data_IF_829294410490
#
_entry.id   IF_829294410490
#
_cell.length_a   1.000
_cell.length_b   1.000
_cell.length_c   1.000
_cell.angle_alpha   90.00
_cell.angle_beta   90.00
_cell.angle_gamma   90.00
#
_symmetry.space_group_name_H-M   'P 1'
#
loop_
_entity.id
_entity.type
_entity.pdbx_description
1 polymer ?
#
# COMPACT_ATOMS: atom_id res chain seq x y z
N UNK A 1 2.75 19.42 6.35
CA UNK A 1 3.96 18.32 6.83
C UNK A 1 3.47 18.16 8.55
N UNK A 2 4.00 16.75 8.92
CA UNK A 2 3.36 15.92 10.06
C UNK A 2 4.46 16.03 10.89
N UNK A 3 5.54 15.95 10.60
CA UNK A 3 7.08 15.60 11.16
C UNK A 3 6.63 14.20 12.10
N UNK A 4 5.78 13.38 11.72
CA UNK A 4 5.99 12.10 12.18
C UNK A 4 7.05 11.30 11.81
N UNK A 5 8.15 11.35 11.14
CA UNK A 5 9.42 10.77 10.73
C UNK A 5 9.94 10.42 12.05
N UNK A 6 9.89 10.89 13.08
CA UNK A 6 10.53 10.55 14.46
C UNK A 6 10.32 9.90 14.16
N UNK A 7 8.80 9.41 15.04
CA UNK A 7 8.21 8.49 15.53
C UNK A 7 8.32 7.39 14.54
N UNK A 8 7.82 7.52 13.54
CA UNK A 8 8.69 5.94 12.37
C UNK A 8 9.29 5.39 13.04
N UNK A 9 10.59 5.64 14.03
CA UNK A 9 11.88 5.20 14.38
C UNK A 9 12.24 4.29 15.68
N UNK A 10 10.79 4.93 16.62
CA UNK A 10 11.13 4.83 18.11
C UNK A 10 10.75 3.97 18.76
N UNK A 11 11.47 2.70 18.77
CA UNK A 11 10.73 1.42 19.05
C UNK A 11 12.04 0.11 18.87
N UNK A 12 12.15 -0.32 20.05
CA UNK A 12 13.37 -1.28 20.42
C UNK A 12 12.91 -2.81 20.16
N UNK A 13 11.69 -3.00 19.63
CA UNK A 13 10.94 -4.22 18.75
C UNK A 13 11.32 -3.93 17.27
N UNK A 14 10.74 -5.61 17.06
CA UNK A 14 11.12 -5.49 15.50
C UNK A 14 10.11 -4.86 14.90
N UNK A 15 10.61 -3.99 14.08
CA UNK A 15 9.34 -2.02 14.15
C UNK A 15 9.40 -2.90 12.54
N UNK A 16 7.83 -3.38 12.39
CA UNK A 16 7.44 -3.45 10.36
C UNK A 16 7.09 -2.15 10.48
N UNK A 17 7.98 -1.44 9.35
CA UNK A 17 7.82 -0.21 8.74
C UNK A 17 7.16 -0.42 7.21
N UNK A 18 5.74 -0.09 6.96
CA UNK A 18 5.08 -1.01 5.67
C UNK A 18 4.95 0.28 4.62
N UNK A 19 4.97 0.12 3.49
CA UNK A 19 4.80 1.10 2.52
C UNK A 19 3.65 0.42 1.47
N UNK A 20 3.03 1.65 1.19
CA UNK A 20 2.56 0.95 -0.41
C UNK A 20 2.28 2.02 -1.51
N UNK A 21 2.58 1.65 -3.16
CA UNK A 21 1.69 2.38 -4.03
C UNK A 21 3.30 3.52 -4.17
N UNK A 22 2.92 4.75 -4.45
CA UNK A 22 3.78 5.99 -4.92
C UNK A 22 4.27 6.24 -3.69
N UNK A 23 5.08 5.67 -2.67
CA UNK A 23 5.12 5.68 -1.69
C UNK A 23 6.83 6.61 -1.65
N UNK A 24 7.23 8.07 -1.87
CA UNK A 24 8.47 8.90 -2.78
C UNK A 24 8.72 9.23 -1.08
N UNK A 25 10.26 8.93 -0.87
CA UNK A 25 10.47 9.07 0.34
C UNK A 25 11.86 10.15 0.28
N UNK A 26 12.52 10.28 -0.96
CA UNK A 26 13.07 11.85 -1.15
C UNK A 26 12.82 12.72 -0.92
N UNK A 27 12.86 13.63 0.17
CA UNK A 27 12.50 14.93 0.07
C UNK A 27 11.55 15.49 1.22
N UNK A 28 10.57 13.97 1.92
CA UNK A 28 10.04 13.98 2.71
C UNK A 28 9.89 13.31 3.90
N UNK A 29 11.64 12.97 4.04
CA UNK A 29 11.77 12.11 5.25
C UNK A 29 11.87 12.36 6.51
N UNK A 30 11.64 13.69 6.69
CA UNK A 30 11.07 14.47 8.17
C UNK A 30 9.25 14.33 8.72
N UNK A 31 8.24 13.53 6.91
CA UNK A 31 7.31 13.92 7.47
C UNK A 31 6.71 12.04 6.98
N UNK A 32 7.53 11.23 6.59
CA UNK A 32 7.43 10.27 6.33
C UNK A 32 8.14 9.00 6.92
N UNK A 33 9.46 9.64 7.31
CA UNK A 33 10.31 8.48 7.99
C UNK A 33 11.28 7.99 6.64
N UNK A 34 12.54 7.56 6.29
CA UNK A 34 13.63 6.54 5.65
C UNK A 34 13.21 5.19 6.21
N UNK A 35 13.25 4.61 6.74
CA UNK A 35 12.94 3.07 6.91
C UNK A 35 11.91 2.65 6.21
N UNK A 36 11.78 1.60 5.88
CA UNK A 36 10.84 0.57 4.98
C UNK A 36 11.38 -1.11 5.58
N UNK A 37 10.54 -1.71 5.89
CA UNK A 37 10.51 -3.47 6.19
C UNK A 37 10.03 -3.85 5.14
N UNK A 38 8.60 -3.54 4.73
CA UNK A 38 7.80 -4.09 3.84
C UNK A 38 7.31 -3.52 3.06
N UNK A 39 6.85 -3.66 1.34
CA UNK A 39 6.75 -2.33 0.49
C UNK A 39 5.33 -3.56 -0.05
N UNK A 40 4.01 -2.92 0.24
CA UNK A 40 2.94 -3.80 -0.79
C UNK A 40 2.34 -3.20 -1.85
N UNK A 41 2.11 -4.00 -2.94
CA UNK A 41 1.57 -3.98 -4.30
C UNK A 41 1.03 -4.43 -4.77
N UNK A 42 -0.12 -3.98 -6.07
CA UNK A 42 -0.41 -4.94 -7.35
C UNK A 42 0.84 -4.56 -8.47
N UNK A 43 0.97 -5.43 -9.26
CA UNK A 43 1.76 -5.22 -10.56
C UNK A 43 1.11 -3.32 -11.03
N UNK A 44 -0.26 -3.47 -11.14
CA UNK A 44 -0.99 -2.63 -11.98
C UNK A 44 -0.94 -1.21 -10.92
N UNK A 45 -0.79 -1.26 -9.64
CA UNK A 45 -0.78 -0.03 -8.90
C UNK A 45 0.69 0.48 -9.49
N UNK A 46 1.73 -0.68 -9.12
CA UNK A 46 2.80 -0.03 -9.14
C UNK A 46 3.73 0.49 -10.42
N UNK A 47 3.07 0.32 -11.75
CA UNK A 47 3.35 0.43 -12.94
C UNK A 47 2.77 1.76 -13.07
N UNK A 48 1.66 1.76 -12.64
CA UNK A 48 1.13 3.22 -12.59
C UNK A 48 1.56 4.46 -11.54
N UNK A 49 1.87 4.07 -11.03
CA UNK A 49 2.89 4.63 -9.85
C UNK A 49 4.11 4.97 -10.35
N UNK A 50 4.54 4.25 -10.93
CA UNK A 50 5.94 4.49 -11.93
C UNK A 50 5.81 5.34 -13.23
N UNK A 51 4.63 5.72 -13.57
CA UNK A 51 4.42 6.84 -14.53
C UNK A 51 3.77 8.16 -14.20
N UNK A 52 2.78 8.45 -13.42
CA UNK A 52 2.22 8.68 -12.83
C UNK A 52 2.69 9.77 -11.77
N UNK A 53 3.96 9.19 -11.27
CA UNK A 53 4.40 10.05 -10.06
C UNK A 53 5.92 10.17 -10.44
N UNK A 54 6.57 9.94 -11.71
CA UNK A 54 7.77 10.06 -12.03
C UNK A 54 8.53 11.43 -11.56
N UNK A 55 7.35 12.17 -12.48
CA UNK A 55 8.18 13.83 -11.83
C UNK A 55 7.95 14.29 -10.41
N UNK A 56 7.05 14.02 -9.83
CA UNK A 56 7.11 14.11 -8.54
C UNK A 56 8.14 13.17 -7.48
N UNK A 57 9.78 12.57 -8.17
CA UNK A 57 10.31 11.55 -7.73
C UNK A 57 10.09 10.43 -7.06
N UNK A 58 8.79 9.80 -7.75
CA UNK A 58 8.79 8.32 -7.19
C UNK A 58 9.88 7.24 -8.23
N UNK A 59 11.04 6.50 -8.32
CA UNK A 59 11.59 6.08 -8.88
C UNK A 59 11.53 4.76 -8.77
N UNK A 60 10.70 4.15 -7.97
CA UNK A 60 10.92 2.67 -7.66
C UNK A 60 10.17 2.30 -6.06
N UNK A 61 9.86 0.51 -5.92
CA UNK A 61 9.97 0.44 -4.46
C UNK A 61 11.02 0.54 -3.95
N UNK A 62 10.99 0.66 -2.55
CA UNK A 62 12.07 0.60 -2.01
C UNK A 62 13.13 -0.41 -1.51
N UNK A 63 14.31 -0.70 -1.89
CA UNK A 63 14.81 -2.49 -1.53
C UNK A 63 14.35 -2.25 -0.11
N UNK A 64 13.72 -3.60 0.23
CA UNK A 64 13.12 -4.13 1.33
C UNK A 64 12.44 -5.69 1.23
N UNK A 65 11.33 -5.71 1.85
CA UNK A 65 10.52 -7.36 1.50
C UNK A 65 9.28 -6.77 0.69
N UNK A 66 9.26 -7.35 -0.32
CA UNK A 66 8.03 -7.22 -1.72
C UNK A 66 6.56 -7.91 -0.88
N UNK A 67 5.97 -7.08 -1.01
CA UNK A 67 4.85 -8.04 -0.61
C UNK A 67 3.40 -8.23 -2.00
N UNK A 68 3.30 -8.75 -2.95
CA UNK A 68 2.25 -8.91 -4.06
C UNK A 68 0.82 -8.96 -3.05
N UNK A 69 -0.06 -7.75 -4.13
CA UNK A 69 -1.38 -8.32 -3.66
C UNK A 69 -1.97 -9.08 -4.73
N UNK A 70 -2.25 -10.00 -4.66
CA UNK A 70 -2.87 -10.93 -5.47
C UNK A 70 -4.59 -10.34 -6.42
N UNK A 71 -4.37 -9.16 -7.05
CA UNK A 71 -5.13 -8.73 -7.88
C UNK A 71 -5.68 -9.22 -9.05
N UNK A 72 -4.85 -9.40 -9.82
CA UNK A 72 -4.60 -9.79 -11.39
C UNK A 72 -3.73 -10.74 -11.83
N UNK A 73 -4.07 -11.84 -12.89
CA UNK A 73 -2.88 -12.87 -13.02
C UNK A 73 -1.18 -11.99 -13.34
N UNK A 74 -1.39 -10.56 -13.40
CA UNK A 74 0.15 -10.03 -13.69
C UNK A 74 0.85 -10.14 -12.32
N UNK A 75 -0.28 -9.75 -11.27
CA UNK A 75 0.69 -9.78 -10.14
C UNK A 75 1.35 -11.75 -9.84
N UNK A 76 0.88 -12.73 -10.34
CA UNK A 76 1.31 -13.46 -10.16
C UNK A 76 2.86 -14.14 -11.54
N UNK A 77 1.98 -13.45 -12.87
CA UNK A 77 3.57 -13.31 -13.59
C UNK A 77 4.72 -12.75 -13.09
N UNK A 78 4.62 -11.53 -12.66
CA UNK A 78 5.77 -10.80 -12.12
C UNK A 78 6.49 -11.60 -11.28
N UNK A 79 5.96 -11.87 -9.77
CA UNK A 79 6.61 -12.58 -8.95
C UNK A 79 6.96 -13.71 -9.33
N UNK A 80 6.51 -14.41 -10.19
CA UNK A 80 6.83 -16.03 -10.84
C UNK A 80 8.53 -15.27 -11.52
N UNK A 81 8.47 -14.16 -12.71
CA UNK A 81 9.34 -13.59 -13.48
C UNK A 81 10.84 -13.33 -11.88
N UNK A 82 10.25 -12.25 -10.94
CA UNK A 82 10.90 -12.28 -10.00
C UNK A 82 11.82 -13.31 -9.44
N UNK A 83 10.95 -14.35 -8.85
CA UNK A 83 11.59 -15.71 -7.98
C UNK A 83 12.60 -16.05 -9.25
N UNK A 84 12.43 -16.34 -10.39
CA UNK A 84 12.58 -17.46 -11.43
C UNK A 84 13.98 -16.53 -12.25
N UNK A 85 14.06 -15.23 -12.03
CA UNK A 85 15.67 -14.30 -12.21
C UNK A 85 14.73 -14.46 -13.68
N UNK A 86 13.89 -14.32 -14.21
CA UNK A 86 13.25 -14.11 -16.18
C UNK A 86 13.05 -12.89 -16.47
N UNK A 87 12.90 -12.74 -17.48
CA UNK A 87 11.67 -12.34 -17.78
C UNK A 87 10.04 -12.50 -17.75
N UNK A 88 9.10 -11.62 -18.01
CA UNK A 88 7.90 -11.54 -17.43
C UNK A 88 7.03 -12.60 -18.92
N UNK A 89 6.33 -13.64 -19.11
CA UNK A 89 6.64 -14.46 -20.20
C UNK A 89 5.25 -13.56 -20.97
N UNK A 90 4.17 -13.18 -20.43
CA UNK A 90 2.45 -12.94 -21.17
C UNK A 90 2.01 -11.51 -20.49
N UNK A 91 1.50 -10.93 -20.78
CA UNK A 91 0.43 -9.86 -20.30
C UNK A 91 0.76 -8.58 -20.61
N UNK A 92 0.69 -7.68 -19.84
CA UNK A 92 0.96 -6.16 -19.92
C UNK A 92 2.31 -5.67 -19.98
N UNK A 93 2.91 -6.66 -18.79
CA UNK A 93 4.41 -6.43 -18.45
C UNK A 93 5.37 -7.31 -19.01
N UNK A 94 4.85 -7.99 -20.51
CA UNK A 94 5.63 -8.86 -21.14
C UNK A 94 6.90 -8.33 -21.41
N UNK A 95 8.20 -9.14 -21.12
CA UNK A 95 9.40 -8.88 -21.52
C UNK A 95 10.21 -8.04 -20.68
N UNK A 96 9.43 -7.31 -19.73
CA UNK A 96 10.19 -7.12 -18.71
C UNK A 96 10.97 -7.58 -18.05
N UNK A 97 12.24 -6.89 -17.36
CA UNK A 97 13.34 -7.97 -16.14
C UNK A 97 12.89 -7.21 -14.66
N UNK A 98 12.29 -8.06 -14.16
CA UNK A 98 11.77 -7.41 -12.73
C UNK A 98 13.26 -6.66 -11.97
N UNK A 99 14.32 -7.25 -12.35
CA UNK A 99 15.44 -6.83 -11.88
C UNK A 99 15.33 -4.81 -11.76
N UNK A 100 14.93 -4.29 -12.82
CA UNK A 100 14.46 -3.09 -13.08
C UNK A 100 13.74 -2.33 -11.99
N UNK A 101 12.99 -3.74 -11.72
CA UNK A 101 12.17 -2.75 -9.86
C UNK A 101 12.54 -3.13 -8.71
N UNK A 102 13.44 -4.77 -8.58
CA UNK A 102 13.53 -5.33 -7.05
C UNK A 102 14.64 -4.92 -6.73
N UNK A 103 16.05 -4.58 -8.05
CA UNK A 103 17.29 -5.00 -8.09
C UNK A 103 17.78 -6.24 -8.69
N UNK A 104 19.07 -6.27 -8.95
CA UNK A 104 19.54 -8.37 -9.09
C UNK A 104 19.77 -9.00 -8.28
N UNK A 105 19.73 -8.50 -7.31
CA UNK A 105 19.83 -9.20 -5.85
C UNK A 105 18.28 -9.92 -4.93
N UNK A 106 17.48 -9.72 -5.68
CA UNK A 106 16.54 -10.31 -5.63
C UNK A 106 16.29 -11.81 -5.47
N UNK A 107 15.98 -12.27 -3.90
CA UNK A 107 15.82 -13.63 -3.77
C UNK A 107 14.55 -13.79 -3.10
N UNK A 108 13.85 -15.07 -3.23
CA UNK A 108 12.95 -15.79 -3.11
C UNK A 108 12.19 -15.69 -1.41
N UNK A 109 13.02 -15.35 -0.89
CA UNK A 109 12.90 -14.64 0.47
C UNK A 109 12.62 -12.99 0.51
N UNK A 110 13.12 -12.43 -0.08
CA UNK A 110 12.27 -11.08 -0.12
C UNK A 110 11.26 -10.54 -0.99
N UNK A 111 10.55 -12.24 -1.66
CA UNK A 111 9.43 -12.23 -2.33
C UNK A 111 8.19 -12.65 -1.43
N UNK A 112 7.11 -11.86 -1.31
CA UNK A 112 5.81 -12.77 -0.30
C UNK A 112 4.43 -12.21 -1.36
N UNK A 113 3.31 -12.97 -0.86
CA UNK A 113 2.37 -12.98 -1.84
C UNK A 113 1.32 -13.01 -0.66
N UNK A 114 0.02 -11.70 -0.54
CA UNK A 114 -1.41 -12.17 0.19
C UNK A 114 -1.70 -13.48 0.05
N UNK A 115 -2.49 -14.10 1.07
CA UNK A 115 -3.30 -15.13 0.36
C UNK A 115 -4.66 -14.96 0.30
N UNK A 116 -5.28 -15.11 -1.42
CA UNK A 116 -6.44 -14.94 -1.81
C UNK A 116 -7.62 -15.07 -0.66
N UNK A 117 -7.46 -16.07 -0.29
CA UNK A 117 -8.52 -16.14 1.01
C UNK A 117 -8.61 -14.97 2.18
N UNK A 118 -7.01 -14.67 2.68
CA UNK A 118 -6.99 -13.61 3.62
C UNK A 118 -7.69 -12.31 2.77
N UNK A 119 -7.56 -11.94 1.38
CA UNK A 119 -8.26 -11.01 0.83
C UNK A 119 -9.39 -10.60 0.97
N UNK A 120 -10.36 -11.83 1.00
CA UNK A 120 -11.22 -12.08 0.62
C UNK A 120 -11.78 -11.99 2.00
N UNK A 121 -11.44 -12.56 2.90
CA UNK A 121 -11.97 -12.28 4.44
C UNK A 121 -12.07 -10.65 5.12
N UNK A 122 -10.34 -10.33 4.85
CA UNK A 122 -10.77 -8.70 5.04
C UNK A 122 -11.69 -7.66 4.33
N UNK A 123 -12.47 -8.24 3.32
CA UNK A 123 -13.07 -7.79 2.08
C UNK A 123 -14.45 -8.44 3.03
N UNK A 124 -14.77 -9.17 3.12
CA UNK A 124 -15.88 -10.11 3.39
C UNK A 124 -16.52 -9.34 4.57
N UNK A 125 -15.47 -9.38 5.92
CA UNK A 125 -15.37 -9.49 7.22
C UNK A 125 -15.53 -7.41 7.61
N UNK A 126 -14.60 -7.05 7.39
CA UNK A 126 -14.08 -5.71 7.71
C UNK A 126 -14.64 -4.50 7.00
N UNK A 127 -14.22 -5.23 5.57
CA UNK A 127 -14.56 -3.83 4.43
C UNK A 127 -15.88 -4.26 2.82
N UNK A 128 -17.28 -4.66 3.79
CA UNK A 128 -17.82 -5.05 3.03
C UNK A 128 -19.10 -4.04 2.11
N UNK A 129 -18.57 -3.28 1.24
CA UNK A 129 -18.91 -2.18 0.30
C UNK A 129 -20.58 -2.74 0.02
N UNK A 130 -21.11 -1.94 -0.29
CA UNK A 130 -22.22 -1.99 -1.29
C UNK A 130 -21.95 -2.33 -2.45
N UNK A 131 -21.05 -1.99 -3.31
CA UNK A 131 -20.67 -2.00 -4.23
C UNK A 131 -20.45 -3.79 -4.54
N UNK A 132 -20.26 -4.59 -3.58
CA UNK A 132 -20.57 -5.77 -3.75
C UNK A 132 -22.06 -6.70 -4.04
N UNK A 133 -23.17 -5.65 -4.20
CA UNK A 133 -24.29 -5.57 -3.97
C UNK A 133 -25.14 -5.34 -5.85
N UNK A 134 -23.97 -4.89 -6.46
CA UNK A 134 -24.35 -4.20 -7.73
C UNK A 134 -23.32 -5.16 -8.67
N UNK A 135 -23.06 -4.16 -9.97
CA UNK A 135 -22.74 -4.86 -11.67
C UNK A 135 -20.76 -4.57 -10.84
N UNK A 136 -20.56 -3.70 -10.27
CA UNK A 136 -18.81 -3.32 -9.16
C UNK A 136 -18.68 -4.28 -8.46
N UNK A 137 -19.20 -5.89 -8.24
CA UNK A 137 -19.03 -6.83 -7.21
C UNK A 137 -17.53 -7.25 -7.19
N UNK A 138 -17.37 -7.36 -8.85
CA UNK A 138 -15.76 -8.43 -9.47
C UNK A 138 -14.62 -7.44 -9.21
N UNK A 139 -15.17 -6.21 -9.46
CA UNK A 139 -13.90 -5.29 -9.40
C UNK A 139 -13.86 -4.52 -7.91
N UNK A 140 -14.68 -4.77 -7.26
CA UNK A 140 -14.45 -4.32 -5.46
C UNK A 140 -13.74 -4.98 -5.08
N UNK A 141 -13.03 -3.89 -4.31
CA UNK A 141 -11.44 -4.55 -3.19
C UNK A 141 -11.45 -3.71 -1.74
N UNK A 142 -10.79 -4.40 -1.14
CA UNK A 142 -10.13 -3.01 0.03
C UNK A 142 -9.14 -2.26 -0.77
N UNK A 143 -8.98 -0.90 -0.20
CA UNK A 143 -7.28 -0.66 -1.28
C UNK A 143 -6.34 -1.18 -0.85
N UNK A 144 -4.68 -1.03 -1.12
CA UNK A 144 -3.94 -1.49 -1.08
C UNK A 144 -3.29 -1.20 0.31
N UNK A 145 -3.70 -0.27 0.76
CA UNK A 145 -3.67 0.54 2.31
C UNK A 145 -4.38 -0.06 3.46
N UNK A 146 -5.87 -0.60 2.87
CA UNK A 146 -6.38 -0.77 3.90
C UNK A 146 -5.45 -2.52 3.98
N UNK A 147 -5.83 -3.21 2.97
CA UNK A 147 -4.89 -4.45 3.02
C UNK A 147 -4.25 -4.92 3.82
N UNK A 148 -2.59 -3.55 3.55
CA UNK A 148 -1.49 -3.46 4.53
C UNK A 148 -1.43 -3.12 5.82
N UNK A 149 -3.07 -2.28 5.95
CA UNK A 149 -2.95 -2.24 7.38
C UNK A 149 -3.73 -3.18 8.54
N UNK A 150 -4.75 -3.59 7.93
CA UNK A 150 -5.39 -4.68 8.66
C UNK A 150 -4.09 -6.17 8.36
N UNK A 151 -3.59 -6.16 7.28
CA UNK A 151 -2.62 -7.07 8.01
C UNK A 151 -1.45 -7.14 8.99
N UNK A 152 -0.85 -5.78 8.96
CA UNK A 152 -0.49 -5.26 10.45
C UNK A 152 -1.06 -5.66 11.45
N UNK A 153 -2.30 -5.54 11.54
CA UNK A 153 -3.34 -5.60 12.56
C UNK A 153 -3.41 -6.93 12.92
N UNK A 154 -3.22 -7.88 12.31
CA UNK A 154 -3.29 -9.26 12.20
C UNK A 154 -2.09 -10.05 12.78
N UNK A 155 -0.81 -9.33 12.56
CA UNK A 155 0.68 -10.00 12.63
C UNK A 155 1.44 -9.13 13.90
N UNK A 156 1.36 -8.04 14.19
CA UNK A 156 1.58 -7.06 14.87
C UNK A 156 1.20 -7.11 16.37
N UNK A 157 1.59 -6.75 17.21
CA UNK A 157 1.41 -6.54 18.84
C UNK A 157 1.06 -5.06 18.71
N UNK A 158 1.41 -4.05 17.90
CA UNK A 158 0.72 -2.51 18.28
C UNK A 158 0.59 -2.01 17.01
N UNK A 159 0.13 -1.24 16.20
CA UNK A 159 -0.04 -0.69 15.19
C UNK A 159 -0.66 0.44 15.27
N UNK A 160 0.87 1.26 14.63
CA UNK A 160 0.66 2.72 14.26
C UNK A 160 -0.12 3.13 12.78
N UNK A 161 -1.27 3.79 12.28
CA UNK A 161 -0.96 4.32 11.05
C UNK A 161 -1.20 5.67 10.69
N UNK A 162 -0.61 5.48 9.58
CA UNK A 162 0.03 7.16 9.22
C UNK A 162 -0.46 7.44 7.59
N UNK A 163 -1.06 8.64 7.41
CA UNK A 163 -1.26 8.88 5.90
C UNK A 163 -2.66 8.33 5.54
N UNK A 164 -3.47 7.53 6.39
CA UNK A 164 -4.40 6.81 5.95
C UNK A 164 -5.64 8.08 5.97
N UNK A 165 -6.56 8.26 5.22
CA UNK A 165 -7.85 8.83 5.14
C UNK A 165 -8.71 9.06 6.69
N UNK A 166 -8.91 10.60 6.77
CA UNK A 166 -9.33 10.98 8.04
C UNK A 166 -10.60 11.98 7.90
N UNK A 167 -11.38 11.78 8.72
CA UNK A 167 -12.86 12.85 8.43
C UNK A 167 -12.56 14.22 7.94
N UNK A 168 -11.22 14.88 8.46
CA UNK A 168 -10.76 16.13 7.12
C UNK A 168 -9.67 15.73 6.24
N UNK A 169 -10.34 14.96 5.49
CA UNK A 169 -9.18 14.56 4.25
C UNK A 169 -9.41 15.88 3.55
N UNK A 170 -10.54 16.40 3.17
CA UNK A 170 -10.80 17.38 2.52
C UNK A 170 -9.86 18.41 2.44
N UNK A 171 -8.92 19.01 3.80
CA UNK A 171 -8.36 20.04 3.78
C UNK A 171 -6.92 19.70 3.58
N UNK A 172 -6.60 18.61 2.95
CA UNK A 172 -5.05 18.00 2.43
C UNK A 172 -5.24 17.75 0.56
N UNK A 173 -4.40 17.80 -0.06
CA UNK A 173 -4.60 16.84 -1.00
C UNK A 173 -4.17 15.44 -1.15
N UNK A 174 -4.82 15.09 -1.80
CA UNK A 174 -4.66 13.44 -2.06
C UNK A 174 -3.28 13.20 -1.53
N UNK A 175 -1.78 13.53 -2.23
CA UNK A 175 -0.69 12.84 -1.84
C UNK A 175 -0.42 13.83 -1.09
N UNK A 176 0.71 13.34 -0.10
CA UNK A 176 1.71 14.25 0.46
C UNK A 176 2.52 14.96 -0.19
N UNK A 177 3.41 14.60 -1.00
CA UNK A 177 4.09 15.12 -2.11
C UNK A 177 3.68 15.81 -3.12
N UNK A 178 2.21 16.06 -3.26
CA UNK A 178 1.78 17.34 -4.19
C UNK A 178 1.80 18.59 -4.15
N UNK A 179 2.33 18.88 -5.50
CA UNK A 179 3.26 20.53 -5.08
C UNK A 179 1.82 21.33 -5.01
N UNK A 180 0.65 21.02 -5.44
CA UNK A 180 -1.03 21.60 -5.61
C UNK A 180 -1.91 21.04 -5.31
N UNK A 181 -2.60 21.79 -4.50
CA UNK A 181 -3.82 20.86 -4.13
C UNK A 181 -4.23 19.96 -5.35
N UNK A 182 -4.82 18.60 -4.59
CA UNK A 182 -5.89 17.72 -5.81
C UNK A 182 -6.44 17.58 -4.79
N UNK A 183 -7.54 16.82 -4.93
CA UNK A 183 -8.91 16.30 -4.05
C UNK A 183 -8.94 15.14 -4.47
N UNK A 184 -9.11 14.47 -3.53
CA UNK A 184 -9.06 12.88 -3.30
C UNK A 184 -10.36 12.26 -4.39
N UNK A 185 -9.81 11.19 -5.24
CA UNK A 185 -10.85 10.63 -5.75
C UNK A 185 -11.08 9.50 -5.68
N UNK A 186 -12.73 9.37 -5.35
CA UNK A 186 -13.34 8.26 -5.07
C UNK A 186 -13.75 7.16 -6.40
N UNK A 187 -13.39 6.46 -6.49
CA UNK A 187 -13.23 5.32 -7.43
C UNK A 187 -13.66 3.99 -6.81
N UNK A 188 -15.03 3.47 -7.76
CA UNK A 188 -15.80 2.63 -7.07
C UNK A 188 -15.52 1.08 -7.11
N UNK A 189 -13.86 0.74 -7.74
CA UNK A 189 -13.48 -0.53 -7.37
C UNK A 189 -12.64 -0.19 -5.25
N UNK A 190 -13.16 0.60 -4.95
CA UNK A 190 -13.03 0.89 -3.36
C UNK A 190 -13.71 1.54 -2.73
N UNK A 191 -14.05 1.55 -1.77
CA UNK A 191 -14.57 2.41 -0.36
C UNK A 191 -14.08 2.96 0.88
N UNK A 192 -13.43 4.24 0.39
CA UNK A 192 -12.33 4.46 0.95
C UNK A 192 -13.26 5.43 2.26
N UNK A 193 -14.52 5.85 2.23
CA UNK A 193 -15.33 5.96 3.37
C UNK A 193 -15.60 5.13 4.07
N UNK A 194 -16.04 3.71 3.71
CA UNK A 194 -16.12 2.53 4.70
C UNK A 194 -14.45 2.78 5.21
N UNK A 195 -13.68 2.72 4.42
CA UNK A 195 -12.22 2.48 5.24
C UNK A 195 -12.03 3.74 6.21
N UNK A 196 -12.43 4.43 6.10
CA UNK A 196 -12.29 5.77 6.97
C UNK A 196 -13.16 5.44 8.12
N UNK A 197 -14.28 5.20 7.68
CA UNK A 197 -15.23 4.40 9.15
C UNK A 197 -14.50 3.64 9.91
N UNK A 198 -13.52 2.41 9.87
CA UNK A 198 -13.47 1.69 10.31
C UNK A 198 -12.12 2.09 11.03
N UNK A 199 -11.14 2.72 9.81
CA UNK A 199 -9.91 3.44 10.74
C UNK A 199 -10.12 4.34 12.24
N UNK A 200 -11.13 4.77 11.95
CA UNK A 200 -11.89 5.95 13.51
C UNK A 200 -12.38 4.79 14.61
N UNK A 201 -13.31 3.86 14.03
CA UNK A 201 -13.75 2.54 15.18
C UNK A 201 -12.56 1.93 15.51
N UNK A 202 -11.71 1.14 14.97
CA UNK A 202 -10.26 0.70 15.29
C UNK A 202 -9.22 1.62 16.44
N UNK A 203 -9.28 2.71 16.02
CA UNK A 203 -8.80 3.98 16.92
C UNK A 203 -9.34 4.09 18.13
N UNK A 204 -10.92 4.04 18.42
CA UNK A 204 -11.81 4.36 19.09
C UNK A 204 -11.61 3.42 20.18
N UNK A 205 -11.30 2.07 19.65
CA UNK A 205 -11.47 0.62 20.41
C UNK A 205 -9.92 0.38 20.67
N UNK A 206 -9.50 1.38 21.04
CA UNK A 206 -7.43 1.62 20.79
C UNK A 206 -6.97 -0.17 20.63
N UNK A 207 -7.27 -0.64 18.96
CA UNK A 207 -6.77 -1.10 18.78
C UNK A 207 -5.55 -0.91 17.45
N UNK A 208 -5.74 -0.11 16.82
CA UNK A 208 -4.55 0.87 16.35
C UNK A 208 -4.99 2.21 16.92
N UNK A 209 -3.31 2.72 16.40
CA UNK A 209 -3.16 4.40 16.63
C UNK A 209 -3.46 5.09 15.30
N UNK A 210 -4.47 5.57 14.98
CA UNK A 210 -4.47 6.74 14.30
C UNK A 210 -4.03 8.26 14.25
N UNK A 211 -2.91 8.39 13.54
CA UNK A 211 -2.72 9.58 13.38
C UNK A 211 -3.21 10.59 12.61
N UNK A 212 -3.84 11.43 13.27
CA UNK A 212 -4.88 12.73 12.60
C UNK A 212 -4.28 13.77 12.75
N UNK A 213 -4.39 14.91 11.87
CA UNK A 213 -4.10 16.18 11.92
C UNK A 213 -5.23 16.81 12.74
N UNK A 214 -4.45 17.49 13.86
CA UNK A 214 -5.12 18.16 14.72
C UNK A 214 -5.10 20.11 14.92
#
# INVERSE_FOLDING_TARGET
SNGVGPLVHACDYILMISRTNGAIIKGFEQDVGSRTTHYTFSTNTLMNSMRSYADAGYTGPPETRYVFLPDHDRDYLLVKAAATHTVVERGPERDERPSKYFGEDISAEKLKMYHPDFIRYLRNRFLRSHAMNTKYRDIYRPSTGAIMLLAALHTCDQVNAYGFMTPDYAQYSDHYYDSSYHSVAFYINHDLRMEMALWQQLHQAGLIRLYMHH
#
